data_IF_401876339011
#
_entry.id   IF_401876339011
#
_cell.length_a   1.000
_cell.length_b   1.000
_cell.length_c   1.000
_cell.angle_alpha   90.00
_cell.angle_beta   90.00
_cell.angle_gamma   90.00
#
_symmetry.space_group_name_H-M   'P 1'
#
loop_
_entity.id
_entity.type
_entity.pdbx_description
1 polymer ?
#
# COMPACT_ATOMS: atom_id res chain seq x y z
N UNK A 1 2.44 -0.39 6.35
CA UNK A 1 2.35 0.33 6.12
C UNK A 1 0.66 0.50 5.97
N UNK A 2 -0.30 -0.54 5.42
CA UNK A 2 -1.69 -0.28 5.20
C UNK A 2 -2.25 -0.06 6.88
N UNK A 3 -3.11 0.88 6.38
CA UNK A 3 -3.68 0.96 8.23
C UNK A 3 -4.85 0.39 8.28
N UNK A 4 -5.44 0.50 9.44
CA UNK A 4 -6.77 0.41 9.81
C UNK A 4 -7.59 1.45 8.95
N UNK A 5 -8.90 0.96 8.72
CA UNK A 5 -9.87 1.30 7.62
C UNK A 5 -10.26 2.51 8.47
N UNK A 6 -9.95 3.01 10.13
CA UNK A 6 -10.03 4.10 10.68
C UNK A 6 -9.13 5.52 10.93
N UNK A 7 -8.13 4.73 10.15
CA UNK A 7 -6.90 5.75 9.87
C UNK A 7 -6.04 5.20 10.98
N UNK A 8 -5.92 4.19 11.64
CA UNK A 8 -5.08 4.39 12.34
C UNK A 8 -3.92 3.57 12.29
N UNK A 9 -2.82 3.51 12.48
CA UNK A 9 -1.34 2.49 12.48
C UNK A 9 -1.43 1.02 12.66
N UNK A 10 -1.73 0.35 11.98
CA UNK A 10 -1.70 -1.48 12.48
C UNK A 10 -0.35 -1.25 12.92
N UNK A 11 -0.80 -2.29 14.38
CA UNK A 11 0.46 -2.80 15.25
C UNK A 11 -0.24 -4.37 15.79
N UNK A 12 0.97 -4.85 15.42
CA UNK A 12 1.45 -6.43 15.95
C UNK A 12 1.01 -6.18 17.43
N UNK A 13 1.55 -5.50 18.29
CA UNK A 13 1.97 -4.84 19.43
C UNK A 13 0.28 -4.39 20.59
N UNK A 14 -0.72 -4.28 19.39
CA UNK A 14 -2.18 -4.35 19.47
C UNK A 14 -3.20 -5.75 19.56
N UNK A 15 -3.26 -5.84 20.78
CA UNK A 15 -4.01 -7.29 20.88
C UNK A 15 -4.99 -7.32 19.81
N UNK A 16 -5.81 -6.17 19.88
CA UNK A 16 -7.09 -6.47 18.77
C UNK A 16 -6.66 -6.45 16.89
N UNK A 17 -5.85 -5.81 16.90
CA UNK A 17 -5.18 -6.00 15.56
C UNK A 17 -4.10 -7.26 15.54
N UNK A 18 -3.63 -7.57 16.34
CA UNK A 18 -2.80 -9.37 15.90
C UNK A 18 -4.02 -10.10 16.01
N UNK A 19 -5.04 -10.22 16.77
CA UNK A 19 -5.97 -11.35 16.96
C UNK A 19 -6.70 -11.40 15.51
N UNK A 20 -6.86 -10.43 14.50
CA UNK A 20 -7.60 -10.36 13.39
C UNK A 20 -6.61 -9.39 12.79
N UNK A 21 -5.48 -9.60 12.20
CA UNK A 21 -4.52 -9.00 11.36
C UNK A 21 -4.86 -8.58 10.20
N UNK A 22 -6.34 -9.14 9.45
CA UNK A 22 -6.76 -8.82 7.88
C UNK A 22 -7.97 -8.28 7.85
N UNK A 23 -8.50 -8.03 9.25
CA UNK A 23 -9.97 -7.45 9.48
C UNK A 23 -9.48 -5.52 9.92
N UNK A 24 -10.69 -5.08 8.84
CA UNK A 24 -10.85 -3.55 9.18
C UNK A 24 -9.53 -2.64 8.73
N UNK A 25 -8.91 -3.21 7.35
CA UNK A 25 -7.76 -2.97 7.25
C UNK A 25 -8.29 -1.39 5.85
N UNK A 26 -7.06 -0.69 5.79
CA UNK A 26 -7.79 -0.01 4.39
C UNK A 26 -7.79 -0.73 3.56
N UNK A 27 -8.97 -0.04 2.71
CA UNK A 27 -9.59 -1.19 1.32
C UNK A 27 -8.57 -1.10 0.16
N UNK A 28 -7.64 -0.85 -0.10
CA UNK A 28 -6.51 -0.79 -0.77
C UNK A 28 -5.74 -2.19 -0.54
N UNK A 29 -5.58 -2.56 0.74
CA UNK A 29 -4.88 -3.98 1.15
C UNK A 29 -5.63 -4.72 0.33
N UNK A 30 -6.74 -5.24 0.54
CA UNK A 30 -7.87 -5.93 -0.17
C UNK A 30 -7.41 -6.28 -1.57
N UNK A 31 -7.14 -4.92 -2.04
CA UNK A 31 -7.21 -4.82 -3.70
C UNK A 31 -5.52 -4.97 -4.21
N UNK A 32 -4.83 -5.01 -2.88
CA UNK A 32 -3.34 -5.12 -3.78
C UNK A 32 -2.54 -6.21 -3.30
N UNK A 33 -2.92 -7.27 -2.33
CA UNK A 33 -2.53 -7.94 -1.42
C UNK A 33 -3.37 -9.13 -1.32
N UNK A 34 -2.65 -10.20 -1.53
CA UNK A 34 -3.51 -11.75 -1.15
C UNK A 34 -2.51 -12.38 0.03
N UNK A 35 -3.60 -12.65 1.31
CA UNK A 35 -3.12 -13.05 2.51
C UNK A 35 -3.66 -14.23 2.58
N UNK A 36 -3.35 -15.52 3.90
CA UNK A 36 -4.16 -16.41 4.29
C UNK A 36 -5.48 -16.18 3.89
N UNK A 37 -6.25 -16.80 3.91
CA UNK A 37 -7.81 -16.99 3.93
C UNK A 37 -8.59 -15.92 2.64
N UNK A 38 -7.32 -15.07 2.29
CA UNK A 38 -8.67 -14.32 1.13
C UNK A 38 -8.95 -15.21 -0.04
N UNK A 39 -9.92 -14.56 -0.52
CA UNK A 39 -10.46 -15.56 -1.89
C UNK A 39 -9.93 -14.88 -3.12
N UNK A 40 -9.84 -15.89 -4.19
CA UNK A 40 -8.92 -15.25 -5.18
C UNK A 40 -9.62 -16.30 -5.85
N UNK A 41 -9.70 -16.22 -7.61
CA UNK A 41 -10.49 -17.13 -8.26
C UNK A 41 -11.17 -18.04 -8.12
N UNK A 42 -11.83 -18.03 -7.23
CA UNK A 42 -13.04 -18.97 -6.62
C UNK A 42 -12.56 -19.89 -5.34
N UNK A 43 -11.08 -20.03 -5.16
CA UNK A 43 -10.43 -20.09 -4.25
C UNK A 43 -9.68 -19.38 -3.09
N UNK A 44 -9.37 -19.95 -1.76
CA UNK A 44 -8.72 -19.26 -0.97
C UNK A 44 -7.41 -19.75 -1.17
N UNK A 45 -7.01 -18.49 -0.58
CA UNK A 45 -5.21 -18.62 -0.55
C UNK A 45 -4.91 -19.56 0.88
N UNK A 46 -3.99 -20.24 1.10
CA UNK A 46 -3.98 -20.96 2.05
C UNK A 46 -2.31 -21.41 2.37
N UNK A 47 -1.90 -19.95 2.97
CA UNK A 47 -0.36 -19.67 3.45
C UNK A 47 0.20 -20.16 4.94
N UNK A 48 -0.57 -20.91 5.54
CA UNK A 48 -0.12 -22.02 6.77
C UNK A 48 0.68 -23.23 6.49
N UNK A 49 1.08 -23.39 7.52
CA UNK A 49 1.77 -24.59 7.30
C UNK A 49 1.60 -25.83 6.94
N UNK A 50 1.47 -26.29 5.62
CA UNK A 50 0.69 -27.34 4.77
C UNK A 50 -0.41 -26.76 3.82
N UNK A 51 -0.54 -25.29 3.86
CA UNK A 51 -1.59 -25.27 2.93
C UNK A 51 -0.88 -25.07 1.42
N UNK A 52 -1.48 -25.16 0.62
CA UNK A 52 -1.24 -25.14 -0.77
C UNK A 52 -0.45 -24.10 -1.49
N UNK A 53 -0.48 -22.84 -0.53
CA UNK A 53 0.03 -21.75 -1.08
C UNK A 53 1.26 -21.29 -0.15
N UNK A 54 1.43 -22.32 0.72
CA UNK A 54 2.88 -22.42 1.58
C UNK A 54 4.06 -22.94 1.38
N UNK A 55 5.10 -22.25 1.53
CA UNK A 55 6.49 -22.65 1.74
C UNK A 55 6.79 -24.15 2.35
N UNK A 56 7.44 -25.15 1.73
CA UNK A 56 8.55 -25.23 0.69
C UNK A 56 7.59 -25.95 -0.43
N UNK A 57 6.48 -24.99 -1.02
CA UNK A 57 5.56 -25.67 -2.59
C UNK A 57 6.44 -25.24 -3.37
N UNK A 58 7.03 -25.46 -4.32
CA UNK A 58 7.81 -24.29 -5.73
C UNK A 58 6.78 -23.21 -6.04
N UNK A 59 7.46 -22.30 -6.10
CA UNK A 59 6.95 -21.11 -6.49
C UNK A 59 5.97 -20.37 -5.37
N UNK A 60 5.86 -20.84 -4.31
CA UNK A 60 5.39 -20.12 -2.93
C UNK A 60 6.10 -19.05 -2.81
N UNK A 61 5.54 -17.98 -2.19
CA UNK A 61 6.32 -16.99 -1.55
C UNK A 61 6.43 -17.24 0.06
N UNK A 62 8.04 -17.24 0.41
CA UNK A 62 8.61 -16.74 1.47
C UNK A 62 7.91 -16.31 2.88
N UNK A 63 6.68 -14.96 2.59
CA UNK A 63 6.44 -14.04 3.27
C UNK A 63 4.88 -14.46 3.65
N UNK A 64 4.79 -15.34 3.22
CA UNK A 64 3.07 -15.48 3.00
C UNK A 64 1.83 -14.42 2.83
N UNK A 65 2.22 -13.45 2.09
CA UNK A 65 1.81 -12.72 1.14
C UNK A 65 2.25 -12.65 -0.36
N UNK A 66 0.89 -12.59 -1.25
CA UNK A 66 1.21 -12.50 -2.52
C UNK A 66 0.67 -11.16 -3.52
N UNK A 67 0.56 -11.12 -4.50
CA UNK A 67 0.61 -9.60 -5.17
C UNK A 67 -0.90 -9.93 -5.61
N UNK A 68 -1.88 -8.98 -5.74
CA UNK A 68 -3.26 -9.48 -6.07
C UNK A 68 -3.07 -7.80 -7.20
N UNK A 69 -2.73 -7.25 -7.01
CA UNK A 69 -2.76 -5.86 -8.12
C UNK A 69 -2.41 -6.35 -9.18
N UNK A 70 -3.20 -5.52 -10.51
CA UNK A 70 -2.71 -6.27 -11.55
C UNK A 70 -3.22 -7.39 -12.07
N UNK A 71 -3.76 -8.47 -10.84
CA UNK A 71 -4.29 -9.66 -11.71
C UNK A 71 -5.59 -9.50 -11.85
N UNK A 72 -6.08 -10.14 -12.79
CA UNK A 72 -7.10 -9.84 -13.33
C UNK A 72 -7.73 -11.54 -13.30
N UNK A 73 -8.73 -11.72 -11.98
CA UNK A 73 -9.25 -12.83 -11.62
C UNK A 73 -10.37 -13.82 -12.59
N UNK A 74 -10.85 -13.27 -13.84
CA UNK A 74 -11.94 -13.91 -14.54
C UNK A 74 -10.63 -14.33 -15.97
N UNK A 75 -9.32 -14.24 -15.86
CA UNK A 75 -8.26 -14.56 -16.69
C UNK A 75 -8.78 -16.19 -16.50
N UNK A 76 -8.20 -17.16 -17.41
CA UNK A 76 -7.89 -17.86 -17.14
C UNK A 76 -6.76 -19.15 -17.96
N UNK A 77 -5.74 -19.54 -17.51
CA UNK A 77 -4.66 -20.33 -18.48
C UNK A 77 -4.98 -21.58 -18.16
N UNK A 78 -5.97 -22.50 -18.23
CA UNK A 78 -6.37 -23.58 -19.25
C UNK A 78 -6.03 -23.76 -20.86
N UNK A 79 -4.93 -24.56 -20.49
CA UNK A 79 -4.98 -25.68 -22.30
C UNK A 79 -6.30 -25.52 -23.16
N UNK A 80 -7.02 -26.06 -22.51
CA UNK A 80 -8.24 -26.51 -23.41
C UNK A 80 -9.51 -25.48 -23.24
N UNK A 81 -9.39 -24.04 -22.56
CA UNK A 81 -10.39 -23.16 -22.80
C UNK A 81 -9.51 -22.28 -21.86
N UNK A 82 -8.76 -21.17 -22.58
CA UNK A 82 -8.06 -20.17 -22.18
C UNK A 82 -9.19 -18.60 -22.28
N UNK A 83 -8.89 -17.86 -21.30
CA UNK A 83 -9.44 -16.91 -21.16
C UNK A 83 -8.50 -15.37 -20.77
N UNK A 84 -8.13 -15.39 -22.28
CA UNK A 84 -7.56 -13.84 -22.58
C UNK A 84 -8.01 -12.67 -22.36
N UNK A 85 -7.41 -12.21 -21.39
CA UNK A 85 -7.76 -10.06 -21.18
C UNK A 85 -6.55 -9.46 -21.42
N UNK A 86 -7.33 -8.20 -21.81
CA UNK A 86 -6.05 -7.07 -21.97
C UNK A 86 -5.51 -6.96 -20.57
N UNK A 87 -4.24 -6.48 -20.35
CA UNK A 87 -3.66 -5.88 -18.95
C UNK A 87 -3.34 -4.77 -19.32
N UNK A 88 -3.12 -3.83 -18.60
CA UNK A 88 -2.86 -2.45 -18.45
C UNK A 88 -1.62 -2.00 -17.91
N UNK A 89 -0.67 -1.51 -18.20
CA UNK A 89 0.57 -1.51 -17.40
C UNK A 89 0.07 0.28 -17.15
N UNK A 90 -0.10 0.93 -16.07
CA UNK A 90 -0.21 2.05 -15.75
C UNK A 90 1.62 2.97 -15.43
N UNK A 91 1.40 3.75 -16.41
CA UNK A 91 2.49 4.54 -16.49
C UNK A 91 2.98 5.78 -15.51
N UNK A 92 1.18 6.68 -15.63
CA UNK A 92 0.88 7.97 -15.04
C UNK A 92 -0.69 7.46 -14.49
N UNK A 93 -1.02 8.18 -13.44
CA UNK A 93 -2.05 8.68 -12.86
C UNK A 93 -2.22 9.89 -11.69
N UNK A 94 -3.51 10.40 -12.30
CA UNK A 94 -3.74 11.84 -11.36
C UNK A 94 -3.50 11.36 -9.76
N UNK A 95 -3.44 10.71 -9.24
CA UNK A 95 -3.85 10.24 -7.54
C UNK A 95 -1.64 10.32 -7.37
N UNK A 96 -0.65 10.05 -8.02
CA UNK A 96 0.37 10.46 -8.34
C UNK A 96 0.92 11.62 -8.25
N UNK A 97 -0.39 12.55 -9.26
CA UNK A 97 -0.12 14.28 -9.52
C UNK A 97 -0.11 15.06 -8.20
N UNK A 98 -1.14 14.32 -7.73
CA UNK A 98 -1.85 15.00 -6.54
C UNK A 98 -1.33 14.73 -5.18
N UNK A 99 -0.13 13.50 -5.09
CA UNK A 99 0.61 13.25 -4.27
C UNK A 99 1.89 14.28 -4.34
N UNK A 100 2.42 13.94 -5.78
CA UNK A 100 3.79 14.86 -5.86
C UNK A 100 3.30 16.36 -5.42
N UNK A 101 2.01 17.08 -5.73
CA UNK A 101 1.78 18.26 -5.68
C UNK A 101 1.69 18.72 -3.77
N UNK A 102 1.25 17.73 -3.20
CA UNK A 102 0.79 17.65 -2.02
C UNK A 102 2.42 17.68 -1.22
N UNK A 103 3.36 16.73 -2.18
CA UNK A 103 4.64 16.92 -1.27
C UNK A 103 5.16 18.37 -1.32
N UNK A 104 5.27 18.80 -2.69
CA UNK A 104 5.68 19.99 -2.86
C UNK A 104 5.29 21.11 -2.17
N UNK A 105 3.81 21.29 -2.04
CA UNK A 105 3.17 22.56 -1.34
C UNK A 105 4.01 22.28 0.11
N UNK A 106 3.68 20.80 0.68
CA UNK A 106 4.38 20.99 2.32
C UNK A 106 5.53 21.20 2.45
N UNK A 107 6.68 21.06 1.19
CA UNK A 107 8.16 21.90 1.78
C UNK A 107 8.24 23.23 1.43
N UNK A 108 6.97 23.47 0.27
CA UNK A 108 7.35 24.88 0.30
C UNK A 108 6.70 26.10 1.96
N UNK A 109 5.63 25.54 2.20
CA UNK A 109 5.21 26.25 3.48
C UNK A 109 4.07 25.30 4.73
N UNK A 110 4.50 23.98 4.63
CA UNK A 110 3.34 23.00 5.57
C UNK A 110 2.03 22.17 4.53
N UNK A 111 1.07 21.67 5.74
CA UNK A 111 0.13 21.08 5.23
C UNK A 111 -0.72 22.06 4.79
N UNK A 112 -1.36 22.93 5.03
CA UNK A 112 -2.12 24.45 4.81
C UNK A 112 -1.75 25.49 4.02
N UNK A 113 -0.42 25.59 3.34
CA UNK A 113 -0.09 26.66 2.55
C UNK A 113 -1.14 26.17 1.71
N UNK A 114 -1.03 27.53 0.84
CA UNK A 114 -2.11 27.68 -0.46
C UNK A 114 -0.84 29.31 -0.98
N UNK A 115 -0.55 28.21 -2.71
CA UNK A 115 0.35 29.57 -3.25
C UNK A 115 -0.80 30.33 -3.82
N UNK A 116 -0.61 32.16 -3.34
CA UNK A 116 -1.78 33.04 -4.34
C UNK A 116 -1.52 33.16 -5.34
N UNK A 117 -0.20 32.67 -6.29
CA UNK A 117 -0.54 32.73 -7.57
C UNK A 117 -1.50 31.53 -8.58
N UNK A 118 -1.69 30.49 -7.81
CA UNK A 118 -2.50 29.70 -8.28
C UNK A 118 -3.57 29.69 -8.78
N UNK A 119 -4.32 29.78 -9.73
CA UNK A 119 -5.93 30.16 -10.11
C UNK A 119 -6.79 29.21 -9.18
N UNK A 120 -6.24 27.90 -9.00
CA UNK A 120 -7.08 26.98 -7.80
C UNK A 120 -6.50 26.62 -6.89
N UNK A 121 -6.51 27.59 -5.51
CA UNK A 121 -5.05 27.77 -4.86
C UNK A 121 -5.68 26.29 -4.17
N UNK A 122 -4.98 25.40 -4.07
CA UNK A 122 -5.23 23.91 -3.55
C UNK A 122 -3.76 23.89 -2.23
N UNK A 123 -4.64 23.29 -0.69
CA UNK A 123 -3.57 22.85 -0.05
C UNK A 123 -2.73 21.16 -0.10
N UNK A 124 -1.34 20.99 0.53
CA UNK A 124 -0.93 19.63 0.49
C UNK A 124 -1.77 18.73 1.02
N UNK A 125 -2.61 19.04 2.32
CA UNK A 125 -3.59 18.60 2.95
C UNK A 125 -4.91 18.63 1.80
N UNK A 126 -5.56 19.17 1.35
CA UNK A 126 -6.47 19.11 0.34
C UNK A 126 -6.46 17.93 -0.27
N UNK A 127 -5.03 18.09 -1.39
CA UNK A 127 -4.62 17.30 -2.40
C UNK A 127 -4.28 15.37 -1.55
N UNK A 128 -3.71 15.35 -0.60
CA UNK A 128 -3.54 14.57 -0.12
C UNK A 128 -4.75 13.45 0.51
N UNK A 129 -5.51 14.40 0.80
CA UNK A 129 -7.16 14.29 1.55
C UNK A 129 -8.06 13.68 -0.23
N UNK A 130 -7.85 14.13 -0.98
CA UNK A 130 -8.46 13.66 -2.39
C UNK A 130 -8.14 12.50 -2.37
N UNK A 131 -6.64 12.15 -2.30
CA UNK A 131 -6.13 10.69 -2.57
C UNK A 131 -6.97 9.81 -1.45
N UNK A 132 -6.83 9.78 0.00
CA UNK A 132 -7.36 9.22 0.91
C UNK A 132 -8.95 8.80 1.19
N UNK A 133 -9.96 10.08 0.34
CA UNK A 133 -11.66 10.38 0.00
C UNK A 133 -11.38 8.74 -0.96
N UNK A 134 -10.74 9.20 -2.00
CA UNK A 134 -10.98 8.34 -3.42
C UNK A 134 -10.57 6.78 -2.77
N UNK A 135 -10.52 6.28 -1.81
CA UNK A 135 -9.76 5.06 -1.36
C UNK A 135 -11.13 4.65 -0.12
N UNK A 136 -12.01 5.53 0.84
CA UNK A 136 -12.61 5.72 1.35
C UNK A 136 -11.76 5.83 2.96
N UNK A 137 -10.93 6.21 2.58
CA UNK A 137 -10.07 6.38 4.03
C UNK A 137 -10.34 8.18 4.54
N UNK A 138 -10.11 7.97 6.17
CA UNK A 138 -10.59 9.25 6.76
C UNK A 138 -9.75 10.21 6.25
N UNK A 139 -9.83 11.33 6.17
CA UNK A 139 -8.79 12.98 6.26
C UNK A 139 -7.76 12.87 7.22
N UNK A 140 -7.05 12.94 6.78
CA UNK A 140 -5.38 13.41 7.67
C UNK A 140 -5.63 14.91 8.58
N UNK A 141 -5.75 15.14 9.22
CA UNK A 141 -5.48 15.96 10.05
C UNK A 141 -4.16 16.76 10.82
N UNK A 142 -3.33 15.81 10.85
CA UNK A 142 -1.92 15.46 11.23
C UNK A 142 -0.76 17.22 10.96
N UNK A 143 0.25 17.46 12.25
CA UNK A 143 0.79 19.04 11.08
C UNK A 143 2.32 18.34 11.42
N UNK A 144 2.92 19.84 11.15
CA UNK A 144 4.31 19.14 11.09
C UNK A 144 5.05 17.96 10.31
N UNK A 145 6.05 17.17 11.42
CA UNK A 145 6.50 15.85 10.86
C UNK A 145 5.41 15.14 10.40
N UNK A 146 4.39 14.71 11.23
CA UNK A 146 3.65 13.73 11.53
C UNK A 146 2.89 13.86 10.30
N UNK A 147 2.27 15.27 9.59
CA UNK A 147 1.36 15.25 8.29
C UNK A 147 2.87 14.40 7.35
N UNK A 148 4.27 14.76 6.91
CA UNK A 148 5.14 14.91 6.35
C UNK A 148 5.08 13.33 6.51
N UNK A 149 5.28 12.03 7.50
CA UNK A 149 5.13 10.62 7.89
C UNK A 149 4.01 10.14 7.19
N UNK A 150 2.77 10.71 7.39
CA UNK A 150 1.62 10.37 6.67
C UNK A 150 1.57 10.18 5.48
N UNK A 151 1.85 12.01 4.50
CA UNK A 151 1.92 11.77 3.52
C UNK A 151 2.80 10.83 2.63
N UNK A 152 4.00 10.86 3.52
CA UNK A 152 5.08 9.58 2.99
C UNK A 152 4.50 7.99 2.73
N UNK A 153 3.30 7.44 4.10
CA UNK A 153 3.23 6.94 3.79
C UNK A 153 1.87 6.21 2.96
N UNK A 154 1.31 7.70 2.95
CA UNK A 154 -0.09 7.42 1.36
C UNK A 154 0.42 7.26 0.35
N UNK A 155 1.60 7.91 0.25
CA UNK A 155 2.58 7.75 -1.06
C UNK A 155 3.10 6.50 -0.99
N UNK A 156 3.38 5.73 -0.23
CA UNK A 156 3.88 4.12 -0.13
C UNK A 156 2.48 3.36 -0.46
N UNK A 157 1.50 3.49 -0.08
CA UNK A 157 0.09 2.59 0.00
C UNK A 157 -0.16 2.77 -1.74
N UNK A 158 -1.04 3.94 -2.19
CA UNK A 158 -1.27 4.50 -3.26
C UNK A 158 -0.59 3.89 -4.59
N UNK A 159 0.79 4.19 -4.86
CA UNK A 159 1.48 3.78 -5.49
C UNK A 159 2.12 2.42 -5.06
N UNK A 160 1.85 1.33 -4.44
CA UNK A 160 2.49 0.26 -4.25
C UNK A 160 2.18 -0.56 -5.95
N UNK A 161 3.70 -1.17 -5.90
CA UNK A 161 3.61 -2.22 -7.33
C UNK A 161 3.39 -1.56 -8.06
N UNK A 162 3.69 0.56 -8.18
CA UNK A 162 3.95 0.90 -9.54
C UNK A 162 5.44 1.67 -9.66
N UNK A 163 6.14 0.77 -9.01
CA UNK A 163 7.82 1.54 -9.27
C UNK A 163 8.25 2.41 -8.65
N UNK A 164 7.48 3.07 -7.46
CA UNK A 164 7.59 4.18 -6.91
C UNK A 164 8.67 4.12 -5.93
N UNK A 165 8.61 3.39 -4.85
CA UNK A 165 8.88 2.69 -3.72
C UNK A 165 10.76 2.87 -4.08
N UNK A 166 11.62 2.30 -4.79
CA UNK A 166 12.88 2.47 -5.12
C UNK A 166 13.14 3.96 -5.00
N UNK A 167 12.07 4.45 -5.79
CA UNK A 167 12.89 6.31 -6.08
C UNK A 167 12.39 7.13 -4.85
N UNK A 168 11.47 6.74 -4.37
CA UNK A 168 11.20 7.69 -2.85
C UNK A 168 12.11 7.37 -1.85
N UNK A 169 12.54 6.07 -1.73
CA UNK A 169 13.26 6.06 -0.85
C UNK A 169 14.67 6.44 -1.27
N UNK A 170 14.91 6.77 -2.04
CA UNK A 170 16.54 7.49 -2.25
C UNK A 170 16.23 8.73 -2.04
N UNK A 171 14.92 9.61 -2.80
CA UNK A 171 14.64 10.91 -3.17
C UNK A 171 14.49 11.32 -1.77
N UNK A 172 14.19 10.66 -0.49
CA UNK A 172 14.03 11.18 0.90
C UNK A 172 15.23 10.49 1.60
N UNK A 173 16.32 10.03 0.92
CA UNK A 173 17.67 9.66 1.73
C UNK A 173 17.05 8.81 2.63
N UNK A 174 16.15 7.48 2.83
CA UNK A 174 16.07 6.86 4.21
C UNK A 174 16.66 5.46 4.02
N UNK A 175 17.12 5.52 2.60
CA UNK A 175 17.38 3.95 2.73
C UNK A 175 18.53 2.71 3.76
N UNK A 176 19.05 3.75 4.38
CA UNK A 176 19.90 3.43 5.63
C UNK A 176 18.75 2.58 6.87
N UNK A 177 17.61 3.44 7.03
CA UNK A 177 16.44 3.28 7.70
C UNK A 177 15.22 1.73 7.51
N UNK A 178 15.16 2.16 6.24
CA UNK A 178 14.00 1.43 6.00
C UNK A 178 14.81 -0.45 4.77
N UNK A 179 15.74 -0.14 4.72
CA UNK A 179 16.36 -0.89 3.70
C UNK A 179 17.46 -1.68 4.72
N UNK A 180 18.01 -1.44 5.88
CA UNK A 180 18.88 -2.77 7.18
C UNK A 180 18.15 -3.34 7.46
N UNK A 181 18.43 -4.43 6.60
CA UNK A 181 18.12 -5.58 6.89
C UNK A 181 18.98 -6.28 8.10
N UNK A 182 20.28 -5.71 8.42
CA UNK A 182 21.29 -6.09 9.54
C UNK A 182 20.49 -6.25 10.68
N UNK A 183 19.58 -5.99 10.88
CA UNK A 183 18.59 -5.88 12.46
C UNK A 183 17.23 -6.84 12.39
N UNK A 184 16.98 -7.41 11.05
CA UNK A 184 15.71 -7.98 11.37
C UNK A 184 16.38 -10.04 11.49
N UNK A 185 16.49 -10.17 12.95
CA UNK A 185 16.56 -10.99 13.10
C UNK A 185 15.03 -11.71 12.59
N UNK A 186 15.46 -13.19 11.89
CA UNK A 186 14.45 -13.93 11.64
C UNK A 186 13.71 -14.12 13.28
N UNK A 187 12.58 -14.38 13.45
CA UNK A 187 11.71 -14.32 14.63
C UNK A 187 11.77 -16.11 14.17
N UNK A 188 12.55 -16.63 15.56
CA UNK A 188 13.04 -18.16 15.78
C UNK A 188 11.68 -18.46 15.67
N UNK A 189 11.26 -19.19 14.83
CA UNK A 189 9.76 -20.51 14.57
C UNK A 189 10.48 -21.38 15.72
N UNK A 190 9.75 -20.91 16.59
CA UNK A 190 8.86 -21.52 17.66
C UNK A 190 7.73 -22.89 17.40
#
# INVERSE_FOLDING_TARGET
AYEMADGTPFSWENAKHASKPYSERDPRFYKAILYNEASFMGTKIETFEGGRNASPITGATLTGYYLRKYMNETVSLSPTNPIKKPHHFILFRYAETLLNYAEAMNELGGPDYTSDADELPMSARTALNMVRSAANMPNITDNGDDFTTRLRNERRIELAFEDHRFWDIRRWMIGDVVLSLIHISEPTRH
#
